data_IF_937408095005
#
_entry.id   IF_937408095005
#
_cell.length_a   1.000
_cell.length_b   1.000
_cell.length_c   1.000
_cell.angle_alpha   90.00
_cell.angle_beta   90.00
_cell.angle_gamma   90.00
#
_symmetry.space_group_name_H-M   'P 1'
#
loop_
_entity.id
_entity.type
_entity.pdbx_description
1 polymer ?
#
# COMPACT_ATOMS: atom_id res chain seq x y z
N UNK A 1 -4.73 12.50 -1.83
CA UNK A 1 -4.83 12.78 -0.59
C UNK A 1 -5.46 11.75 -0.15
N UNK A 2 -7.15 12.23 -0.12
CA UNK A 2 -7.91 10.59 0.45
C UNK A 2 -7.94 9.15 0.14
N UNK A 3 -7.81 9.35 -1.40
CA UNK A 3 -7.92 8.15 -2.01
C UNK A 3 -6.79 7.51 -1.94
N UNK A 4 -5.39 8.07 -1.73
CA UNK A 4 -4.03 7.60 -1.61
C UNK A 4 -4.10 6.36 0.07
N UNK A 5 -4.59 7.31 0.97
CA UNK A 5 -4.88 6.60 1.93
C UNK A 5 -5.79 5.36 2.15
N UNK A 6 -6.38 5.51 1.50
CA UNK A 6 -7.67 4.58 1.21
C UNK A 6 -7.07 3.21 -0.26
N UNK A 7 -6.48 3.40 -0.99
CA UNK A 7 -6.05 2.81 -2.08
C UNK A 7 -4.77 2.12 -0.85
N UNK A 8 -3.71 2.70 -0.21
CA UNK A 8 -3.35 2.26 0.79
C UNK A 8 -3.58 1.03 1.30
N UNK A 9 -4.88 1.14 2.17
CA UNK A 9 -5.40 0.50 3.16
C UNK A 9 -5.83 -1.14 2.15
N UNK A 10 -6.52 -0.23 1.17
CA UNK A 10 -6.82 -1.64 0.06
C UNK A 10 -5.66 -2.69 -0.63
N UNK A 11 -4.13 -2.17 -0.93
CA UNK A 11 -3.22 -2.56 -1.27
C UNK A 11 -2.60 -3.18 -0.27
N UNK A 12 -2.81 -2.82 1.27
CA UNK A 12 -1.91 -3.19 2.30
C UNK A 12 -2.96 -4.55 2.99
N UNK A 13 -4.42 -4.74 2.52
CA UNK A 13 -5.05 -5.64 2.95
C UNK A 13 -4.95 -6.95 1.61
N UNK A 14 -5.28 -6.40 0.58
CA UNK A 14 -5.01 -7.49 -0.18
C UNK A 14 -3.69 -8.36 -0.75
N UNK A 15 -2.06 -7.29 -0.23
CA UNK A 15 -1.18 -7.51 -0.21
C UNK A 15 -1.23 -9.01 1.09
N UNK A 16 -1.86 -8.39 2.02
CA UNK A 16 -1.70 -9.75 3.03
C UNK A 16 -2.48 -10.73 3.40
N UNK A 17 -3.47 -10.75 2.47
CA UNK A 17 -4.13 -11.94 2.57
C UNK A 17 -3.55 -12.95 1.22
N UNK A 18 -3.13 -12.09 -0.36
CA UNK A 18 -2.66 -13.11 -1.60
C UNK A 18 -1.51 -13.42 -1.01
N UNK A 19 -0.16 -12.88 -0.50
CA UNK A 19 1.23 -13.47 0.15
C UNK A 19 0.45 -14.32 1.48
N UNK A 20 -0.40 -14.53 2.46
CA UNK A 20 -0.82 -15.53 3.04
C UNK A 20 -1.16 -16.48 2.59
N UNK A 21 -1.95 -16.19 1.69
CA UNK A 21 -3.37 -17.72 0.93
C UNK A 21 -1.67 -18.23 0.14
N UNK A 22 -0.85 -17.81 -0.94
CA UNK A 22 -0.22 -18.50 -1.84
C UNK A 22 1.16 -18.14 -1.54
N UNK A 23 2.01 -17.59 -0.75
CA UNK A 23 3.22 -17.98 -0.93
C UNK A 23 3.53 -18.19 0.78
N UNK A 24 2.82 -18.04 1.58
CA UNK A 24 3.74 -18.11 2.92
C UNK A 24 2.90 -18.98 3.98
N UNK A 25 3.73 -20.06 4.32
CA UNK A 25 2.52 -21.62 5.16
C UNK A 25 2.05 -20.99 6.65
N UNK A 26 1.54 -21.57 7.08
CA UNK A 26 0.85 -21.12 8.54
C UNK A 26 1.28 -20.64 9.40
N UNK A 27 2.79 -20.74 9.54
CA UNK A 27 3.53 -20.06 10.87
C UNK A 27 4.86 -19.12 10.80
N UNK A 28 4.50 -18.69 9.33
CA UNK A 28 5.61 -17.67 8.85
C UNK A 28 5.34 -15.68 9.06
N UNK A 29 6.24 -15.99 9.53
CA UNK A 29 6.96 -14.33 9.66
C UNK A 29 6.11 -13.15 9.48
N UNK A 30 5.30 -12.28 10.10
CA UNK A 30 4.64 -10.93 10.41
C UNK A 30 5.68 -10.52 8.89
N UNK A 31 6.88 -10.06 9.69
CA UNK A 31 8.19 -9.54 8.90
C UNK A 31 8.00 -10.00 7.28
N UNK A 32 7.85 -11.13 6.78
CA UNK A 32 7.94 -11.46 5.25
C UNK A 32 6.40 -10.51 4.89
N UNK A 33 5.31 -10.68 5.70
CA UNK A 33 3.85 -10.72 4.72
C UNK A 33 4.13 -8.62 5.26
N UNK A 34 5.05 -7.98 6.16
CA UNK A 34 4.66 -6.72 5.84
C UNK A 34 5.69 -6.11 4.79
N UNK A 35 7.28 -6.70 5.00
CA UNK A 35 7.86 -6.48 3.84
C UNK A 35 7.06 -6.68 2.62
N UNK A 36 6.40 -7.58 1.92
CA UNK A 36 5.73 -7.51 1.30
C UNK A 36 4.51 -6.97 0.41
N UNK A 37 4.18 -6.26 1.77
CA UNK A 37 2.94 -5.62 1.49
C UNK A 37 3.38 -3.91 1.79
N UNK A 38 4.72 -3.69 1.83
CA UNK A 38 5.58 -2.49 1.89
C UNK A 38 6.26 -2.18 0.45
N UNK A 39 6.85 -3.43 -0.18
CA UNK A 39 7.37 -3.41 -1.67
C UNK A 39 6.02 -2.90 -2.83
N UNK A 40 4.93 -3.39 -2.32
CA UNK A 40 3.90 -4.05 -3.17
C UNK A 40 3.34 -1.90 -3.26
N UNK A 41 2.45 -1.38 -2.07
CA UNK A 41 2.62 -0.02 -1.82
C UNK A 41 3.36 1.03 -2.42
N UNK A 42 4.89 0.48 -2.47
CA UNK A 42 5.62 1.69 -3.09
C UNK A 42 5.78 1.24 -4.21
N UNK A 43 5.55 0.23 -4.91
CA UNK A 43 5.54 0.33 -6.09
C UNK A 43 3.88 0.64 -7.27
N UNK A 44 3.14 0.59 -6.10
CA UNK A 44 2.15 0.68 -6.58
C UNK A 44 1.43 2.43 -6.44
N UNK A 45 2.19 3.10 -5.50
CA UNK A 45 2.15 4.04 -5.60
C UNK A 45 2.54 5.19 -6.49
N UNK A 46 4.07 4.65 -6.74
CA UNK A 46 5.30 5.13 -7.59
C UNK A 46 4.27 5.09 -9.02
N UNK A 47 3.67 3.93 -9.60
CA UNK A 47 3.12 3.48 -10.88
C UNK A 47 1.74 4.86 -10.55
N UNK A 48 0.85 4.94 -10.03
CA UNK A 48 -0.08 5.88 -9.71
C UNK A 48 0.69 7.62 -9.81
N UNK A 49 1.41 7.90 -9.04
CA UNK A 49 2.29 9.19 -9.93
C UNK A 49 2.91 9.32 -10.98
N UNK A 50 3.17 7.98 -11.93
CA UNK A 50 3.53 8.36 -12.85
C UNK A 50 2.45 8.10 -13.82
N UNK A 51 1.28 7.30 -13.41
CA UNK A 51 -0.03 7.48 -14.30
C UNK A 51 -0.34 9.12 -14.18
N UNK A 52 -0.58 10.04 -12.99
CA UNK A 52 -1.31 11.15 -12.65
C UNK A 52 0.07 12.04 -13.77
N UNK A 53 1.17 12.08 -13.95
CA UNK A 53 1.99 12.48 -14.80
C UNK A 53 1.64 12.42 -16.59
N UNK A 54 1.58 11.06 -16.35
CA UNK A 54 0.65 10.89 -17.89
C UNK A 54 -0.39 11.64 -18.47
N UNK A 55 -1.63 11.30 -17.25
CA UNK A 55 -2.58 12.38 -18.02
C UNK A 55 -2.84 13.62 -17.32
N UNK A 56 -1.72 14.59 -17.06
CA UNK A 56 -1.09 15.85 -16.55
C UNK A 56 -2.43 16.36 -16.02
N UNK A 57 -2.58 15.16 -14.67
CA UNK A 57 -3.22 15.88 -13.42
C UNK A 57 -2.41 16.30 -12.24
N UNK A 58 -1.01 15.98 -12.84
CA UNK A 58 0.31 16.96 -11.97
C UNK A 58 1.53 17.09 -13.12
N UNK A 59 2.03 17.98 -12.77
CA UNK A 59 2.78 18.29 -13.84
C UNK A 59 4.35 18.56 -13.00
N UNK A 60 5.36 18.67 -13.64
CA UNK A 60 7.18 19.08 -13.23
C UNK A 60 7.11 20.43 -13.40
N UNK A 61 6.18 20.99 -13.92
CA UNK A 61 6.15 22.72 -14.05
C UNK A 61 6.09 23.19 -12.68
N UNK A 62 4.64 22.72 -12.13
CA UNK A 62 4.60 22.83 -10.86
C UNK A 62 5.21 22.90 -9.63
N UNK A 63 6.61 22.57 -10.28
CA UNK A 63 8.18 22.60 -9.52
C UNK A 63 7.68 22.37 -7.45
N UNK A 64 7.82 23.09 -6.56
CA UNK A 64 7.97 22.97 -5.55
C UNK A 64 6.35 22.12 -5.24
N UNK A 65 5.23 22.35 -5.80
CA UNK A 65 3.96 22.06 -5.25
C UNK A 65 3.90 20.46 -5.62
N UNK A 66 4.65 20.37 -6.85
CA UNK A 66 4.46 18.81 -7.56
C UNK A 66 4.78 17.99 -6.63
N UNK A 67 6.70 18.27 -5.90
CA UNK A 67 7.21 17.79 -4.90
C UNK A 67 6.23 17.27 -3.76
N UNK A 68 5.64 18.53 -3.03
CA UNK A 68 4.44 18.19 -1.75
C UNK A 68 3.76 17.22 -1.78
N UNK A 69 3.23 17.34 -2.84
CA UNK A 69 1.72 16.61 -3.77
C UNK A 69 2.18 15.05 -3.91
N UNK A 70 3.85 15.07 -4.58
CA UNK A 70 3.59 13.43 -4.94
C UNK A 70 4.05 12.68 -3.67
N UNK A 71 4.95 13.50 -2.75
CA UNK A 71 5.34 13.01 -1.97
C UNK A 71 4.47 12.56 -0.32
N UNK A 72 3.48 13.72 -0.45
CA UNK A 72 2.76 13.46 0.42
C UNK A 72 1.31 12.49 -0.02
N UNK A 73 1.51 12.25 -1.24
CA UNK A 73 0.17 11.14 -1.48
C UNK A 73 1.49 9.55 -1.49
N UNK A 74 2.41 9.21 -2.06
CA UNK A 74 3.49 8.50 -1.69
C UNK A 74 3.09 8.00 0.03
N UNK A 75 3.24 9.36 1.13
CA UNK A 75 3.31 8.89 2.14
C UNK A 75 1.89 8.46 2.90
N UNK A 76 1.04 8.96 2.13
CA UNK A 76 -0.37 8.36 2.56
C UNK A 76 -0.69 7.22 2.13
N UNK A 77 -0.35 6.36 1.16
CA UNK A 77 -0.02 5.73 0.51
C UNK A 77 0.60 4.00 1.99
N UNK A 78 1.70 4.69 2.25
CA UNK A 78 2.43 4.02 2.90
C UNK A 78 1.21 3.69 4.03
N UNK A 79 1.11 4.85 4.92
CA UNK A 79 0.62 4.79 6.06
C UNK A 79 -0.97 4.18 5.72
N UNK A 80 -1.59 3.98 4.57
CA UNK A 80 -2.71 3.47 4.83
C UNK A 80 -2.39 1.80 4.72
N UNK A 81 -1.50 1.38 3.63
CA UNK A 81 -0.89 0.37 3.91
C UNK A 81 -0.53 -0.16 5.26
N UNK A 82 -0.08 0.63 6.50
CA UNK A 82 0.43 0.00 7.67
C UNK A 82 -1.22 -0.16 8.08
N UNK A 83 -2.23 0.54 7.81
CA UNK A 83 -3.57 0.02 8.37
C UNK A 83 -4.04 -0.81 7.49
N UNK A 84 -3.94 -1.29 6.53
CA UNK A 84 -4.11 -2.30 5.36
C UNK A 84 -4.01 -3.26 6.00
N UNK A 85 -2.10 -3.86 5.86
CA UNK A 85 -1.68 -4.95 6.55
C UNK A 85 -2.03 -5.56 8.22
N UNK A 86 -2.36 -4.26 8.60
CA UNK A 86 -3.05 -4.70 10.62
C UNK A 86 -4.43 -5.45 10.85
N UNK A 87 -5.12 -4.75 9.27
CA UNK A 87 -6.96 -5.52 9.88
C UNK A 87 -6.25 -6.59 8.38
N UNK A 88 -5.11 -6.79 7.86
CA UNK A 88 -5.26 -7.90 7.01
C UNK A 88 -4.89 -9.21 7.92
N UNK A 89 -4.04 -9.12 8.71
CA UNK A 89 -3.50 -9.74 9.62
C UNK A 89 -4.70 -10.14 10.60
N UNK A 90 -5.46 -8.87 11.40
CA UNK A 90 -6.74 -9.06 12.05
C UNK A 90 -7.98 -10.01 11.50
N UNK A 91 -8.15 -9.92 10.11
CA UNK A 91 -8.56 -11.08 9.66
C UNK A 91 -8.27 -12.65 9.48
N UNK A 92 -6.77 -12.82 8.94
CA UNK A 92 -6.08 -13.80 9.22
C UNK A 92 -5.98 -14.51 10.46
N UNK A 93 -5.91 -14.24 11.48
CA UNK A 93 -6.42 -14.64 13.00
C UNK A 93 -7.71 -15.16 13.14
N UNK A 94 -8.67 -14.27 13.18
CA UNK A 94 -10.08 -15.03 13.07
C UNK A 94 -10.25 -16.19 12.38
N UNK A 95 -9.28 -16.32 11.09
CA UNK A 95 -10.26 -17.73 10.50
C UNK A 95 -9.35 -18.53 10.87
N UNK A 96 -7.53 -18.54 11.79
CA UNK A 96 -7.31 -19.53 12.62
C UNK A 96 -7.73 -20.27 13.71
N UNK A 97 -8.94 -19.79 14.11
CA UNK A 97 -9.59 -19.91 15.29
C UNK A 97 -10.91 -20.56 15.13
N UNK A 98 -11.14 -20.15 13.99
CA UNK A 98 -12.44 -21.19 13.89
C UNK A 98 -12.71 -23.26 13.24
#
# INVERSE_FOLDING_TARGET
MVLHFLSGILVGIVTTLIFHKFFYKKDDEFLKIFVSAMVSIVFVGIAWEIYELYFEMTSFSDGMNYYIDTSSDLFLDIVGALFGVWYGLAILKKETKQ
#
